data_IF_297423760486
#
_entry.id   IF_297423760486
#
_cell.length_a   1.000
_cell.length_b   1.000
_cell.length_c   1.000
_cell.angle_alpha   90.00
_cell.angle_beta   90.00
_cell.angle_gamma   90.00
#
_symmetry.space_group_name_H-M   'P 1'
#
loop_
_entity.id
_entity.type
_entity.pdbx_description
1 polymer ?
#
# COMPACT_ATOMS: atom_id res chain seq x y z
N UNK A 1 -16.07 0.99 12.97
CA UNK A 1 -15.48 2.26 12.38
C UNK A 1 -16.88 1.50 10.98
N UNK A 2 -17.72 2.90 10.48
CA UNK A 2 -17.97 2.71 9.37
C UNK A 2 -17.29 2.84 7.96
N UNK A 3 -17.28 1.87 7.16
CA UNK A 3 -16.55 1.34 6.29
C UNK A 3 -17.27 1.54 4.61
N UNK A 4 -17.08 1.92 3.75
CA UNK A 4 -17.74 2.30 2.59
C UNK A 4 -16.79 1.01 1.80
N UNK A 5 -17.49 0.03 1.75
CA UNK A 5 -17.34 -1.22 1.16
C UNK A 5 -17.17 -0.93 -0.72
N UNK A 6 -17.71 -0.10 -0.81
CA UNK A 6 -17.45 -0.12 -2.69
C UNK A 6 -15.68 1.06 -2.75
N UNK A 7 -15.68 1.84 -1.65
CA UNK A 7 -14.52 3.03 -2.30
C UNK A 7 -13.11 1.88 -1.40
N UNK A 8 -13.51 1.04 -0.56
CA UNK A 8 -12.60 0.18 0.02
C UNK A 8 -12.12 -1.19 -0.81
N UNK A 9 -13.00 -2.07 -1.79
CA UNK A 9 -12.92 -2.48 -3.54
C UNK A 9 -11.92 -2.37 -3.81
N UNK A 10 -12.27 -0.77 -4.35
CA UNK A 10 -11.93 0.08 -5.62
C UNK A 10 -10.40 0.03 -4.78
N UNK A 11 -9.87 0.75 -3.70
CA UNK A 11 -8.81 1.28 -2.83
C UNK A 11 -7.46 0.00 -3.71
N UNK A 12 -8.43 -1.39 -2.80
CA UNK A 12 -7.48 -2.39 -2.31
C UNK A 12 -6.96 -3.02 -3.86
N UNK A 13 -8.37 -3.09 -4.75
CA UNK A 13 -7.58 -3.59 -6.40
C UNK A 13 -6.69 -2.71 -6.88
N UNK A 14 -7.10 -1.35 -6.87
CA UNK A 14 -6.00 0.00 -6.95
C UNK A 14 -4.54 -0.34 -6.53
N UNK A 15 -4.52 -0.51 -5.07
CA UNK A 15 -3.31 -1.24 -4.56
C UNK A 15 -2.47 -2.42 -4.49
N UNK A 16 -3.48 -3.30 -5.24
CA UNK A 16 -3.24 -4.60 -5.55
C UNK A 16 -2.20 -4.63 -6.55
N UNK A 17 -2.53 -3.77 -8.00
CA UNK A 17 -2.19 -3.25 -9.24
C UNK A 17 -1.10 -2.41 -8.76
N UNK A 18 -0.79 -1.18 -8.28
CA UNK A 18 -0.01 -0.74 -8.42
C UNK A 18 1.49 -0.89 -7.82
N UNK A 19 1.29 -2.09 -6.75
CA UNK A 19 1.97 -2.94 -5.84
C UNK A 19 2.63 -3.50 -6.76
N UNK A 20 2.08 -4.38 -7.68
CA UNK A 20 2.31 -5.11 -8.56
C UNK A 20 3.03 -4.98 -9.81
N UNK A 21 2.79 -3.88 -10.61
CA UNK A 21 3.36 -3.09 -11.43
C UNK A 21 4.90 -2.66 -11.22
N UNK A 22 4.71 -1.73 -9.77
CA UNK A 22 5.92 -1.40 -8.75
C UNK A 22 6.95 -2.21 -8.78
N UNK A 23 6.40 -3.82 -8.50
CA UNK A 23 7.80 -4.59 -8.47
C UNK A 23 7.72 -5.16 -9.14
N UNK A 24 7.18 -5.33 -10.62
CA UNK A 24 7.28 -6.07 -11.87
C UNK A 24 8.67 -4.82 -12.50
N UNK A 25 8.38 -3.53 -12.66
CA UNK A 25 9.39 -2.49 -12.74
C UNK A 25 10.48 -2.49 -12.08
N UNK A 26 10.88 -2.74 -10.72
CA UNK A 26 11.84 -2.59 -9.83
C UNK A 26 12.56 -4.16 -10.54
N UNK A 27 11.81 -5.43 -10.78
CA UNK A 27 12.52 -6.92 -10.59
C UNK A 27 12.75 -6.64 -11.94
N UNK A 28 12.74 -5.68 -13.00
CA UNK A 28 13.21 -5.49 -14.75
C UNK A 28 14.57 -4.68 -14.87
N UNK A 29 14.51 -3.20 -13.46
CA UNK A 29 14.87 -2.72 -13.70
C UNK A 29 16.62 -2.37 -13.06
N UNK A 30 16.00 -3.05 -11.78
CA UNK A 30 17.06 -3.19 -10.67
C UNK A 30 17.99 -5.20 -10.77
N UNK A 31 19.16 -4.83 -10.54
CA UNK A 31 20.11 -5.93 -10.41
C UNK A 31 19.53 -6.68 -9.29
N UNK A 32 19.61 -7.84 -8.72
CA UNK A 32 19.04 -8.14 -7.27
C UNK A 32 19.96 -7.97 -6.09
N UNK A 33 21.38 -7.42 -6.06
CA UNK A 33 22.37 -6.96 -5.49
C UNK A 33 21.67 -5.52 -4.58
N UNK A 34 20.99 -4.51 -5.75
CA UNK A 34 19.90 -3.50 -5.41
C UNK A 34 19.13 -4.11 -4.40
N UNK A 35 18.28 -4.98 -4.24
CA UNK A 35 17.51 -5.61 -3.46
C UNK A 35 18.21 -5.87 -2.04
N UNK A 36 19.36 -6.92 -2.24
CA UNK A 36 20.07 -6.88 -0.84
C UNK A 36 20.49 -5.37 0.04
N UNK A 37 21.08 -4.94 -0.87
CA UNK A 37 21.58 -3.53 -0.42
C UNK A 37 20.28 -2.10 0.01
N UNK A 38 19.32 -1.94 -0.69
CA UNK A 38 18.08 -0.90 -0.59
C UNK A 38 17.27 -1.50 -0.36
N UNK A 39 16.57 -2.67 -0.28
CA UNK A 39 15.38 -3.60 -0.59
C UNK A 39 14.43 -3.09 0.50
N UNK A 40 15.12 -3.11 2.13
CA UNK A 40 14.46 -2.23 3.10
C UNK A 40 13.95 -0.48 2.86
N UNK A 41 14.48 -0.07 1.97
CA UNK A 41 14.11 1.01 1.15
C UNK A 41 13.09 1.23 -0.11
N UNK A 42 13.48 0.34 -0.60
CA UNK A 42 12.61 0.30 -2.56
C UNK A 42 11.67 -0.46 -1.90
N UNK A 43 11.03 -1.53 -0.88
CA UNK A 43 9.95 -1.95 -0.47
C UNK A 43 8.93 -0.83 0.01
N UNK A 44 9.39 -0.07 1.20
CA UNK A 44 8.62 1.38 1.47
C UNK A 44 8.22 2.36 0.72
N UNK A 45 9.00 2.67 -0.51
CA UNK A 45 9.21 3.51 -1.38
C UNK A 45 8.06 3.06 -2.60
N UNK A 46 7.94 2.12 -2.77
CA UNK A 46 7.22 1.40 -3.78
C UNK A 46 5.67 1.10 -3.16
N UNK A 47 5.65 1.16 -1.67
CA UNK A 47 4.87 0.93 -1.04
C UNK A 47 4.22 2.28 -1.03
N UNK A 48 4.56 3.29 -0.84
CA UNK A 48 4.28 4.53 -0.15
C UNK A 48 3.52 5.16 -2.11
N UNK A 49 4.51 5.05 -2.79
CA UNK A 49 4.06 5.27 -4.14
C UNK A 49 2.83 4.51 -4.64
N UNK A 50 2.61 3.37 -4.12
CA UNK A 50 1.88 2.67 -4.66
C UNK A 50 0.04 3.35 -4.25
N UNK A 51 0.32 3.78 -2.29
CA UNK A 51 -0.43 4.07 -1.24
C UNK A 51 -1.34 5.50 -2.29
N UNK A 52 0.01 6.23 -2.60
CA UNK A 52 -0.54 7.75 -3.34
C UNK A 52 -1.19 7.80 -4.15
N UNK A 53 -0.62 6.82 -5.38
CA UNK A 53 -1.57 6.33 -6.79
C UNK A 53 -2.74 6.02 -6.05
N UNK A 54 -2.98 4.91 -5.40
CA UNK A 54 -4.51 4.66 -5.26
C UNK A 54 -5.19 5.62 -4.08
N UNK A 55 -4.61 7.03 -3.70
CA UNK A 55 -5.37 7.59 -3.14
C UNK A 55 -6.30 8.64 -3.80
N UNK A 56 -4.95 8.77 -4.86
CA UNK A 56 -5.88 9.67 -5.79
C UNK A 56 -6.79 9.44 -6.89
N UNK A 57 -6.21 7.58 -7.10
CA UNK A 57 -7.47 7.05 -7.99
C UNK A 57 -8.76 6.88 -7.65
N UNK A 58 -8.99 6.92 -5.87
CA UNK A 58 -10.38 7.21 -5.28
C UNK A 58 -10.79 8.28 -4.91
N UNK A 59 -9.72 9.24 -4.88
CA UNK A 59 -9.75 10.56 -4.62
C UNK A 59 -10.32 10.87 -3.20
N UNK A 60 -9.68 10.44 -2.45
CA UNK A 60 -9.26 10.21 -1.14
C UNK A 60 -8.09 11.58 -0.75
N UNK A 61 -8.23 12.62 0.21
CA UNK A 61 -7.00 13.15 1.10
C UNK A 61 -5.80 12.66 1.12
N UNK A 62 -4.36 12.66 0.29
CA UNK A 62 -3.16 12.32 0.72
C UNK A 62 -3.02 12.04 2.05
N UNK A 63 -2.79 13.31 3.59
CA UNK A 63 -1.83 13.01 4.42
C UNK A 63 -2.67 11.70 5.11
N UNK A 64 -4.00 11.61 5.15
CA UNK A 64 -4.69 10.41 6.39
C UNK A 64 -4.64 9.25 5.45
N UNK A 65 -4.26 9.35 4.18
CA UNK A 65 -3.75 8.17 3.38
C UNK A 65 -2.70 7.32 3.85
N UNK A 66 -1.28 8.31 3.32
CA UNK A 66 -0.08 7.91 3.75
C UNK A 66 -0.07 7.63 5.17
N UNK A 67 -0.86 8.42 6.12
CA UNK A 67 -0.81 7.92 7.60
C UNK A 67 -1.38 6.01 7.46
N UNK A 68 -2.89 5.89 7.11
CA UNK A 68 -3.11 4.77 6.60
C UNK A 68 -1.83 3.37 6.33
N UNK A 69 -1.66 4.09 5.27
CA UNK A 69 -0.96 3.60 4.48
C UNK A 69 0.82 2.70 5.26
N UNK A 70 1.22 3.97 6.07
CA UNK A 70 2.66 3.61 6.91
C UNK A 70 1.91 2.75 8.16
N UNK A 71 0.55 2.72 8.59
CA UNK A 71 0.27 2.11 9.62
C UNK A 71 -0.33 0.20 9.39
N UNK A 72 -0.82 0.09 8.06
CA UNK A 72 -1.08 -0.73 7.46
C UNK A 72 0.44 -1.34 7.08
N UNK A 73 1.68 -0.31 6.77
CA UNK A 73 3.06 -0.90 6.59
C UNK A 73 3.85 -1.66 7.54
N UNK A 74 3.08 -1.67 8.43
CA UNK A 74 4.10 -2.22 10.26
C UNK A 74 3.91 -3.44 9.98
N UNK A 75 2.96 -4.11 10.11
CA UNK A 75 2.43 -5.61 10.09
C UNK A 75 3.19 -6.18 8.87
N UNK A 76 3.63 -6.10 8.12
CA UNK A 76 4.16 -6.19 5.88
C UNK A 76 5.59 -6.34 6.85
N UNK A 77 6.16 -4.51 7.62
CA UNK A 77 7.51 -4.77 7.89
C UNK A 77 7.91 -6.24 8.55
N UNK A 78 6.84 -6.33 9.70
CA UNK A 78 7.25 -7.57 10.42
C UNK A 78 7.04 -9.06 9.69
N UNK A 79 6.18 -9.03 8.93
CA UNK A 79 6.04 -10.65 7.92
C UNK A 79 7.47 -10.11 6.93
N UNK A 80 8.08 -9.76 6.41
CA UNK A 80 9.23 -9.52 5.69
C UNK A 80 10.51 -10.19 6.68
N UNK A 81 10.38 -9.08 7.69
CA UNK A 81 11.29 -10.02 8.39
C UNK A 81 11.55 -11.53 9.03
N UNK A 82 10.57 -12.03 8.72
CA UNK A 82 10.30 -13.41 8.81
C UNK A 82 10.42 -14.06 7.43
N UNK A 83 10.60 -13.68 6.54
CA UNK A 83 10.34 -14.58 5.74
C UNK A 83 9.18 -14.90 4.71
N UNK A 84 8.62 -13.74 5.41
CA UNK A 84 6.23 -14.22 4.91
C UNK A 84 5.72 -12.26 4.29
N UNK A 85 7.15 -12.29 3.51
CA UNK A 85 6.86 -10.93 2.42
C UNK A 85 5.76 -11.00 1.77
N UNK A 86 5.36 -11.75 0.80
CA UNK A 86 3.92 -11.44 0.27
C UNK A 86 2.91 -11.93 1.01
N UNK A 87 2.72 -12.50 2.48
CA UNK A 87 1.48 -12.40 3.32
C UNK A 87 1.77 -10.81 3.71
N UNK A 88 2.68 -10.99 3.97
CA UNK A 88 2.71 -9.25 4.96
C UNK A 88 2.06 -7.86 3.78
N UNK A 89 2.49 -8.11 2.38
CA UNK A 89 2.06 -7.22 1.29
C UNK A 89 0.20 -7.61 1.31
N UNK A 90 -0.40 -8.44 1.18
CA UNK A 90 -1.29 -9.05 1.05
C UNK A 90 -2.22 -8.41 2.32
N UNK A 91 -1.62 -9.05 3.73
CA UNK A 91 -2.41 -8.41 4.87
C UNK A 91 -2.16 -6.54 5.07
N UNK A 92 -0.90 -6.10 4.05
CA UNK A 92 -1.12 -4.37 4.12
C UNK A 92 -2.35 -3.81 3.08
N UNK A 93 -1.98 -4.72 2.18
CA UNK A 93 -3.52 -4.20 1.44
C UNK A 93 -4.69 -4.23 1.65
N UNK A 94 -4.85 -5.23 2.42
CA UNK A 94 -6.45 -5.14 3.17
C UNK A 94 -6.62 -4.15 4.00
N UNK A 95 -5.04 -4.31 5.00
CA UNK A 95 -5.25 -2.81 6.19
C UNK A 95 -5.82 -1.64 5.48
N UNK A 96 -4.48 -1.45 4.45
CA UNK A 96 -4.84 0.19 4.01
C UNK A 96 -6.07 0.43 2.74
N UNK A 97 -6.86 -0.90 2.31
CA UNK A 97 -8.24 -0.79 1.79
C UNK A 97 -9.27 -0.03 2.51
N UNK A 98 -8.83 -0.83 4.12
CA UNK A 98 -10.10 -0.94 4.95
C UNK A 98 -9.71 0.69 5.64
N UNK A 99 -8.70 1.53 5.66
CA UNK A 99 -8.41 2.74 6.48
C UNK A 99 -8.72 3.24 5.17
N UNK A 100 -8.72 3.23 3.58
CA UNK A 100 -9.53 4.10 2.69
C UNK A 100 -11.21 4.02 2.39
N UNK A 101 -11.74 2.77 2.79
CA UNK A 101 -13.05 3.07 2.64
C UNK A 101 -13.46 3.35 4.23
N UNK A 102 -12.86 3.31 5.52
CA UNK A 102 -13.22 4.36 6.47
C UNK A 102 -13.30 5.92 6.39
N UNK A 103 -12.11 6.14 5.32
CA UNK A 103 -11.85 8.04 5.25
C UNK A 103 -13.04 7.95 4.13
N UNK A 104 -13.44 7.41 2.89
CA UNK A 104 -14.21 7.60 2.39
C UNK A 104 -16.00 7.51 3.06
N UNK A 105 -15.76 6.85 3.91
CA UNK A 105 -16.88 6.63 4.70
C UNK A 105 -17.32 8.23 5.53
N UNK A 106 -16.31 8.83 5.97
CA UNK A 106 -16.01 9.69 6.58
C UNK A 106 -16.78 10.94 5.62
N UNK A 107 -16.22 11.27 4.57
CA UNK A 107 -16.48 11.92 3.53
C UNK A 107 -15.10 13.54 4.17
N UNK A 108 -14.59 13.28 4.44
CA UNK A 108 -13.11 14.39 4.73
C UNK A 108 -13.13 14.69 3.24
N UNK A 109 -13.74 15.21 2.91
CA UNK A 109 -13.59 16.46 2.01
C UNK A 109 -12.63 17.50 2.71
N UNK A 110 -11.41 17.44 1.74
CA UNK A 110 -10.61 18.57 2.24
C UNK A 110 -11.22 20.10 1.70
#
# INVERSE_FOLDING_TARGET
MKINGSAALRSGIVQLVAVGVLALISGLLLPHSAFESFGWLIGPLAWMVAATITALAVQLPLPPAWLGAVLAGIPSAIATVIGAHWLGAVIAIICFSLWCGGLAARRIKA
#
